data_IF_632281386407
#
_entry.id   IF_632281386407
#
_cell.length_a   1.000
_cell.length_b   1.000
_cell.length_c   1.000
_cell.angle_alpha   90.00
_cell.angle_beta   90.00
_cell.angle_gamma   90.00
#
_symmetry.space_group_name_H-M   'P 1'
#
loop_
_entity.id
_entity.type
_entity.pdbx_description
1 polymer ?
#
# COMPACT_ATOMS: atom_id res chain seq x y z
N UNK A 1 -20.19 8.24 12.85
CA UNK A 1 -19.22 8.90 12.47
C UNK A 1 -18.58 9.85 13.76
N UNK A 2 -17.23 9.20 14.07
CA UNK A 2 -16.84 10.39 15.13
C UNK A 2 -16.22 11.89 14.89
N UNK A 3 -17.25 12.86 15.94
CA UNK A 3 -15.98 14.20 15.81
C UNK A 3 -14.39 14.17 16.26
N UNK A 4 -14.02 15.14 16.14
CA UNK A 4 -13.14 15.83 16.76
C UNK A 4 -12.60 15.25 17.92
N UNK A 5 -13.29 15.58 18.45
CA UNK A 5 -13.36 15.01 20.06
C UNK A 5 -13.83 14.02 20.71
N UNK A 6 -14.10 13.05 19.48
CA UNK A 6 -13.72 11.29 19.91
C UNK A 6 -15.39 11.06 19.93
N UNK A 7 -16.35 11.70 19.78
CA UNK A 7 -17.69 12.10 20.31
C UNK A 7 -18.46 10.76 19.25
N UNK A 8 -19.51 9.78 19.82
CA UNK A 8 -20.29 9.12 18.16
C UNK A 8 -21.36 10.34 17.83
N UNK A 9 -21.38 10.49 16.50
CA UNK A 9 -22.81 10.97 16.07
C UNK A 9 -23.07 10.41 15.18
N UNK A 10 -24.72 9.77 15.18
CA UNK A 10 -25.81 8.98 14.65
C UNK A 10 -26.36 9.78 13.41
N UNK A 11 -26.35 11.37 13.91
CA UNK A 11 -27.16 12.18 12.92
C UNK A 11 -26.31 12.15 11.56
N UNK A 12 -27.35 12.10 9.84
CA UNK A 12 -26.68 12.05 8.88
C UNK A 12 -26.14 13.48 8.87
N UNK A 13 -26.64 14.98 9.14
CA UNK A 13 -26.05 15.64 8.76
C UNK A 13 -24.69 16.12 8.94
N UNK A 14 -24.67 15.77 10.32
CA UNK A 14 -23.11 16.00 11.36
C UNK A 14 -22.21 15.03 10.92
N UNK A 15 -22.56 13.95 10.54
CA UNK A 15 -21.61 13.10 9.46
C UNK A 15 -21.00 13.68 8.51
N UNK A 16 -21.89 14.77 7.55
CA UNK A 16 -21.65 15.08 6.34
C UNK A 16 -20.47 16.21 6.56
N UNK A 17 -20.92 16.84 7.76
CA UNK A 17 -20.17 18.22 8.32
C UNK A 17 -18.61 17.66 9.20
N UNK A 18 -18.84 16.48 9.49
CA UNK A 18 -17.62 15.58 9.89
C UNK A 18 -16.73 15.30 8.63
N UNK A 19 -17.04 14.81 7.54
CA UNK A 19 -16.59 14.55 6.63
C UNK A 19 -15.95 15.30 5.96
N UNK A 20 -16.69 16.86 5.76
CA UNK A 20 -16.34 18.04 4.90
C UNK A 20 -15.42 18.55 6.01
N UNK A 21 -15.35 18.65 7.01
CA UNK A 21 -14.37 19.69 8.39
C UNK A 21 -12.86 18.50 7.71
N UNK A 22 -13.34 17.25 7.84
CA UNK A 22 -11.96 16.65 8.10
C UNK A 22 -11.30 16.45 6.64
N UNK A 23 -11.70 16.50 5.58
CA UNK A 23 -11.20 16.51 4.22
C UNK A 23 -10.80 17.65 3.62
N UNK A 24 -11.36 19.06 4.27
CA UNK A 24 -10.97 20.41 4.13
C UNK A 24 -9.68 20.70 4.71
N UNK A 25 -9.77 20.40 6.38
CA UNK A 25 -8.43 20.22 6.77
C UNK A 25 -7.19 19.17 6.50
N UNK A 26 -7.56 18.00 5.68
CA UNK A 26 -6.29 17.34 5.37
C UNK A 26 -5.73 17.90 4.02
N UNK A 27 -6.47 18.88 3.04
CA UNK A 27 -6.23 19.33 2.35
C UNK A 27 -5.04 20.67 1.96
N UNK A 28 -5.80 21.06 2.84
CA UNK A 28 -5.52 22.97 3.58
C UNK A 28 -4.13 22.34 3.68
N UNK A 29 -3.84 21.27 5.08
CA UNK A 29 -3.12 21.15 5.92
C UNK A 29 -1.91 20.61 4.74
N UNK A 30 -1.80 19.69 3.91
CA UNK A 30 -0.49 19.27 2.74
C UNK A 30 -0.58 20.24 1.92
N UNK A 31 -0.85 21.45 1.28
CA UNK A 31 -0.56 22.34 0.67
C UNK A 31 0.50 23.45 1.28
N UNK A 32 0.21 24.14 2.68
CA UNK A 32 0.88 24.05 4.19
C UNK A 32 1.80 23.66 4.18
N UNK A 33 2.32 22.44 4.38
CA UNK A 33 3.42 21.76 5.67
C UNK A 33 4.39 21.74 4.31
N UNK A 34 5.31 22.67 4.17
CA UNK A 34 6.71 22.59 3.98
C UNK A 34 7.91 21.08 4.53
N UNK A 35 7.11 20.35 5.57
CA UNK A 35 7.66 18.79 5.23
C UNK A 35 7.20 17.74 4.55
N UNK A 36 5.60 18.43 3.63
CA UNK A 36 5.37 17.80 2.52
C UNK A 36 5.75 18.65 1.52
N UNK A 37 6.99 19.66 1.67
CA UNK A 37 7.83 19.19 0.57
C UNK A 37 7.87 18.29 -0.02
N UNK A 38 7.24 17.60 -1.19
CA UNK A 38 7.85 17.12 -2.44
C UNK A 38 9.40 17.10 -2.29
N UNK A 39 10.01 16.19 -1.78
CA UNK A 39 11.66 16.03 -1.97
C UNK A 39 11.59 16.57 -3.34
N UNK A 40 12.46 17.14 -3.55
CA UNK A 40 12.45 17.30 -5.06
C UNK A 40 13.22 16.17 -5.27
N UNK A 41 12.62 14.87 -6.58
CA UNK A 41 12.55 14.16 -6.74
C UNK A 41 14.39 13.70 -6.49
N UNK A 42 14.42 12.56 -5.20
CA UNK A 42 16.10 12.50 -5.35
C UNK A 42 16.37 11.63 -6.50
N UNK A 43 16.56 12.66 -7.87
CA UNK A 43 17.66 12.13 -8.86
C UNK A 43 18.76 11.56 -8.36
N UNK A 44 18.84 10.77 -8.20
CA UNK A 44 20.33 9.79 -8.89
C UNK A 44 20.62 8.64 -8.08
N UNK A 45 19.83 8.50 -6.53
CA UNK A 45 19.81 7.13 -6.10
C UNK A 45 19.39 5.84 -6.44
N UNK A 46 19.68 5.52 -7.26
CA UNK A 46 18.56 3.65 -7.52
C UNK A 46 18.54 3.44 -6.32
N UNK A 47 17.25 3.43 -5.56
CA UNK A 47 16.79 2.41 -4.07
C UNK A 47 17.31 1.08 -4.51
N UNK A 48 18.04 0.46 -3.62
CA UNK A 48 18.69 -0.56 -3.00
C UNK A 48 18.45 -1.87 -4.10
N UNK A 49 18.42 -2.93 -4.33
CA UNK A 49 17.32 -4.52 -4.44
C UNK A 49 16.97 -4.97 -3.14
N UNK A 50 15.85 -5.61 -3.44
CA UNK A 50 15.40 -6.27 -2.16
C UNK A 50 16.21 -7.30 -1.93
N UNK A 51 16.56 -7.67 -0.79
CA UNK A 51 17.29 -8.98 -0.43
C UNK A 51 16.15 -9.81 -0.28
N UNK A 52 16.46 -11.39 -0.55
CA UNK A 52 15.88 -12.71 0.05
C UNK A 52 15.37 -12.98 1.40
N UNK A 53 16.00 -12.19 2.52
CA UNK A 53 15.58 -12.23 3.70
C UNK A 53 14.62 -10.88 4.00
N UNK A 54 14.55 -9.65 3.47
CA UNK A 54 13.31 -8.86 3.67
C UNK A 54 12.07 -9.45 2.94
N UNK A 55 12.38 -10.04 1.99
CA UNK A 55 11.11 -11.10 1.04
C UNK A 55 10.87 -11.90 2.26
N UNK A 56 11.05 -12.89 2.74
CA UNK A 56 11.06 -13.74 3.42
C UNK A 56 10.28 -12.95 5.09
N UNK A 57 10.96 -12.11 5.53
CA UNK A 57 10.39 -11.34 6.65
C UNK A 57 8.52 -10.47 6.28
N UNK A 58 8.70 -10.04 5.31
CA UNK A 58 7.25 -9.99 4.85
C UNK A 58 6.20 -10.77 4.67
N UNK A 59 6.37 -11.94 3.93
CA UNK A 59 5.44 -13.10 3.43
C UNK A 59 5.50 -13.61 5.07
N UNK A 60 6.26 -13.13 5.92
CA UNK A 60 5.93 -13.89 7.09
C UNK A 60 4.84 -13.13 8.13
N UNK A 61 5.01 -11.79 7.91
CA UNK A 61 4.17 -10.93 8.28
C UNK A 61 2.89 -10.80 7.64
N UNK A 62 2.64 -11.27 6.72
CA UNK A 62 1.17 -10.91 5.91
C UNK A 62 0.36 -11.79 6.63
N UNK A 63 -0.80 -11.00 6.41
CA UNK A 63 -2.33 -11.89 7.25
C UNK A 63 -2.79 -12.51 6.84
N UNK A 64 -3.43 -13.73 7.39
CA UNK A 64 -3.61 -14.99 6.98
C UNK A 64 -4.96 -15.02 6.90
N UNK A 65 -5.98 -15.97 6.02
CA UNK A 65 -7.48 -16.06 5.60
C UNK A 65 -7.72 -14.79 5.07
N UNK A 66 -6.69 -13.84 4.42
CA UNK A 66 -7.67 -13.10 3.41
C UNK A 66 -7.87 -13.51 1.92
N UNK A 67 -8.75 -12.85 1.38
CA UNK A 67 -9.29 -13.20 0.13
C UNK A 67 -8.29 -13.19 -0.63
N UNK A 68 -8.16 -14.07 -2.20
CA UNK A 68 -7.06 -14.29 -2.66
C UNK A 68 -7.41 -12.82 -3.61
N UNK A 69 -6.21 -12.07 -4.61
CA UNK A 69 -6.44 -11.34 -5.69
C UNK A 69 -6.72 -11.70 -7.05
N UNK A 70 -6.98 -10.91 -7.58
CA UNK A 70 -6.85 -11.33 -9.31
C UNK A 70 -6.27 -12.89 -9.45
N UNK A 71 -4.88 -13.16 -9.34
CA UNK A 71 -4.69 -14.46 -9.44
C UNK A 71 -4.83 -15.21 -8.51
N UNK A 72 -5.71 -15.28 -7.63
CA UNK A 72 -6.56 -16.35 -7.22
C UNK A 72 -5.35 -17.28 -6.45
N UNK A 73 -4.09 -16.47 -5.88
CA UNK A 73 -3.42 -17.07 -5.01
C UNK A 73 -3.59 -16.14 -3.48
N UNK A 74 -3.55 -16.82 -2.88
CA UNK A 74 -3.89 -16.69 -1.33
C UNK A 74 -2.35 -16.26 -0.26
N UNK A 75 -2.33 -15.72 0.91
CA UNK A 75 -1.25 -15.25 1.52
C UNK A 75 -0.38 -16.80 1.53
N UNK A 76 -1.45 -17.64 2.18
CA UNK A 76 -1.17 -18.98 2.89
C UNK A 76 -0.44 -19.80 1.98
N UNK A 77 -0.27 -19.55 0.34
CA UNK A 77 0.21 -20.54 -0.33
C UNK A 77 1.66 -19.66 -0.40
N UNK A 78 1.82 -18.28 -0.15
CA UNK A 78 3.22 -17.34 -0.64
C UNK A 78 3.81 -18.18 0.74
N UNK A 79 3.05 -18.35 1.99
CA UNK A 79 3.85 -18.83 3.17
C UNK A 79 4.19 -20.33 3.48
N UNK A 80 4.02 -21.13 2.64
CA UNK A 80 4.34 -22.13 2.33
C UNK A 80 4.96 -22.79 1.36
N UNK A 81 5.00 -21.80 0.78
CA UNK A 81 5.75 -21.88 -0.77
C UNK A 81 7.29 -21.98 -0.43
N UNK A 82 8.06 -21.77 0.93
CA UNK A 82 9.06 -22.43 0.75
C UNK A 82 10.17 -20.99 0.29
N UNK A 83 11.59 -21.92 -0.22
CA UNK A 83 12.57 -20.90 -1.00
C UNK A 83 12.57 -20.59 -2.05
N UNK A 84 11.75 -21.46 -2.91
CA UNK A 84 11.78 -20.91 -4.34
C UNK A 84 10.32 -20.26 -4.15
N UNK A 85 9.78 -20.00 -3.61
CA UNK A 85 8.84 -18.96 -4.08
C UNK A 85 9.09 -17.06 -3.54
N UNK A 86 10.20 -17.37 -2.01
CA UNK A 86 10.99 -16.40 -2.04
C UNK A 86 12.27 -16.16 -3.30
N UNK A 87 12.63 -17.10 -3.76
CA UNK A 87 13.65 -16.42 -5.19
C UNK A 87 12.75 -15.73 -5.77
N UNK A 88 11.81 -16.12 -6.00
CA UNK A 88 10.74 -16.35 -7.06
C UNK A 88 10.22 -14.47 -7.09
N UNK A 89 10.07 -14.36 -5.89
CA UNK A 89 8.98 -12.92 -5.61
C UNK A 89 10.07 -12.17 -5.17
N UNK A 90 11.49 -11.90 -5.20
CA UNK A 90 12.43 -11.11 -4.77
C UNK A 90 12.50 -10.80 -6.14
N UNK A 91 13.27 -11.72 -7.19
CA UNK A 91 13.51 -11.43 -8.82
C UNK A 91 12.45 -10.69 -9.79
N UNK A 92 11.30 -11.12 -8.60
CA UNK A 92 10.21 -9.91 -9.51
C UNK A 92 9.82 -8.95 -9.21
N UNK A 93 10.30 -8.26 -7.21
CA UNK A 93 10.32 -6.91 -7.05
C UNK A 93 11.70 -6.69 -7.79
N UNK A 94 12.78 -6.92 -7.47
CA UNK A 94 13.73 -6.59 -8.13
C UNK A 94 13.06 -5.91 -9.70
N UNK A 95 12.96 -7.00 -10.63
CA UNK A 95 12.71 -6.68 -12.00
C UNK A 95 11.38 -5.45 -11.95
N UNK A 96 10.88 -4.98 -11.31
CA UNK A 96 9.64 -3.69 -11.28
C UNK A 96 10.39 -2.64 -10.50
N UNK A 97 11.23 -3.24 -9.76
CA UNK A 97 12.61 -1.66 -9.56
C UNK A 97 13.34 -1.50 -10.13
N UNK A 98 13.60 -2.12 -11.02
CA UNK A 98 14.70 -1.32 -12.26
C UNK A 98 14.07 -1.11 -13.11
N UNK A 99 12.78 -1.24 -13.86
CA UNK A 99 11.86 -1.65 -15.07
C UNK A 99 10.54 -0.16 -14.90
N UNK A 100 10.60 0.24 -13.57
CA UNK A 100 9.36 0.95 -13.27
C UNK A 100 7.97 0.42 -14.14
N UNK A 101 7.99 -0.70 -14.55
CA UNK A 101 6.95 -0.76 -15.20
C UNK A 101 6.15 -2.21 -14.67
N UNK A 102 4.70 -1.96 -13.89
CA UNK A 102 4.04 -3.24 -13.51
C UNK A 102 3.18 -3.13 -14.87
N UNK A 103 3.28 -4.80 -15.47
CA UNK A 103 2.84 -5.04 -15.83
C UNK A 103 1.36 -5.29 -15.97
N UNK A 104 0.42 -4.32 -15.81
CA UNK A 104 -0.79 -4.19 -15.27
C UNK A 104 -1.26 -5.95 -15.95
N UNK A 105 -1.86 -6.51 -14.75
CA UNK A 105 -2.50 -8.17 -14.97
C UNK A 105 -4.12 -7.47 -15.97
N UNK A 106 -3.99 -6.99 -17.30
CA UNK A 106 -5.16 -6.73 -17.81
C UNK A 106 -6.71 -7.31 -17.06
N UNK A 107 -7.33 -6.49 -16.02
CA UNK A 107 -8.56 -6.48 -16.29
C UNK A 107 -9.25 -7.51 -17.63
N UNK A 108 -9.66 -8.88 -17.33
CA UNK A 108 -10.82 -9.05 -18.56
C UNK A 108 -11.71 -8.43 -17.82
N UNK A 109 -12.36 -7.81 -19.44
CA UNK A 109 -13.92 -7.22 -19.27
C UNK A 109 -14.52 -8.25 -19.25
N UNK A 110 -15.51 -8.26 -17.90
CA UNK A 110 -16.62 -9.32 -18.00
C UNK A 110 -17.50 -8.51 -18.87
#
# INVERSE_FOLDING_TARGET
>A
MKDKDGKKTPNREDILKICEHFYRDLYDKTIKDPSVQTTPSADTEKSPPFTEREVKACLKDMSKNKAPGPDQITSDVYKLGGEKIIKCRTKCCNNILETNNTTELKRGKK
#
